data_IF_085259575601
#
_entry.id   IF_085259575601
#
_cell.length_a   1.000
_cell.length_b   1.000
_cell.length_c   1.000
_cell.angle_alpha   90.00
_cell.angle_beta   90.00
_cell.angle_gamma   90.00
#
_symmetry.space_group_name_H-M   'P 1'
#
loop_
_entity.id
_entity.type
_entity.pdbx_description
1 polymer ?
#
# COMPACT_ATOMS: atom_id res chain seq x y z
N UNK A 1 -19.86 -7.64 1.55
CA UNK A 1 -18.99 -6.75 0.91
C UNK A 1 -20.15 -6.83 -0.62
N UNK A 2 -20.62 -5.64 -1.15
CA UNK A 2 -21.68 -5.17 -2.25
C UNK A 2 -20.40 -5.06 -3.85
N UNK A 3 -20.90 -5.44 -4.54
CA UNK A 3 -20.23 -5.91 -5.88
C UNK A 3 -19.46 -4.36 -6.43
N UNK A 4 -20.22 -3.35 -5.98
CA UNK A 4 -19.71 -1.81 -6.50
C UNK A 4 -18.08 -1.83 -5.59
N UNK A 5 -18.23 -1.83 -4.54
CA UNK A 5 -16.79 -1.89 -3.66
C UNK A 5 -16.10 -2.87 -4.20
N UNK A 6 -15.93 -4.08 -4.18
CA UNK A 6 -15.29 -5.01 -4.98
C UNK A 6 -15.03 -4.43 -6.41
N UNK A 7 -15.86 -4.21 -7.41
CA UNK A 7 -14.93 -3.15 -8.57
C UNK A 7 -14.14 -1.62 -8.55
N UNK A 8 -14.75 -1.50 -7.04
CA UNK A 8 -13.35 -0.21 -7.51
C UNK A 8 -11.88 -0.68 -6.30
N UNK A 9 -12.20 -1.65 -5.93
CA UNK A 9 -10.93 -2.24 -4.79
C UNK A 9 -10.16 -2.64 -6.34
N UNK A 10 -10.61 -3.61 -7.21
CA UNK A 10 -10.14 -4.52 -8.73
C UNK A 10 -9.91 -3.18 -9.11
N UNK A 11 -10.09 -2.36 -9.95
CA UNK A 11 -10.01 -0.97 -10.62
C UNK A 11 -8.68 -0.22 -10.15
N UNK A 12 -8.65 -0.15 -8.78
CA UNK A 12 -7.43 0.71 -7.50
C UNK A 12 -6.42 0.03 -7.83
N UNK A 13 -6.83 -1.30 -7.79
CA UNK A 13 -5.29 -2.58 -7.26
C UNK A 13 -5.08 -2.22 -9.47
N UNK A 14 -5.60 -2.42 -10.10
CA UNK A 14 -5.22 -2.61 -11.50
C UNK A 14 -4.58 -1.04 -11.90
N UNK A 15 -5.01 0.19 -11.98
CA UNK A 15 -4.36 1.17 -12.18
C UNK A 15 -3.06 1.39 -11.21
N UNK A 16 -3.08 1.10 -10.01
CA UNK A 16 -1.66 1.58 -9.17
C UNK A 16 -0.65 0.54 -10.18
N UNK A 17 -1.37 -0.99 -10.51
CA UNK A 17 -0.14 -1.63 -11.07
C UNK A 17 -0.16 -1.29 -12.33
N UNK A 18 -0.60 -0.38 -13.39
CA UNK A 18 -0.29 0.20 -14.39
C UNK A 18 0.84 1.22 -13.89
N UNK A 19 0.77 2.23 -12.83
CA UNK A 19 1.24 2.70 -12.79
C UNK A 19 0.84 4.31 -12.92
N UNK A 20 -0.75 4.52 -13.18
CA UNK A 20 -2.01 5.33 -14.21
C UNK A 20 -2.40 5.92 -12.73
N UNK A 21 -2.57 5.64 -11.62
CA UNK A 21 -3.19 6.35 -10.90
C UNK A 21 -1.90 6.70 -9.39
N UNK A 22 -2.21 8.21 -9.03
CA UNK A 22 -1.50 8.72 -7.92
C UNK A 22 -1.94 7.68 -6.22
N UNK A 23 -1.22 7.65 -5.27
CA UNK A 23 -1.57 6.73 -4.41
C UNK A 23 -2.86 7.74 -3.64
N UNK A 24 -2.64 9.21 -3.42
CA UNK A 24 -4.06 10.09 -3.18
C UNK A 24 -5.65 9.68 -3.58
N UNK A 25 -5.75 9.66 -4.79
CA UNK A 25 -6.62 9.17 -5.67
C UNK A 25 -7.62 7.85 -5.40
N UNK A 26 -6.30 6.87 -5.57
CA UNK A 26 -6.55 4.97 -4.64
C UNK A 26 -6.72 5.59 -2.87
N UNK A 27 -6.17 6.15 -1.89
CA UNK A 27 -7.43 6.47 -0.82
C UNK A 27 -8.55 6.58 -0.96
N UNK A 28 -8.58 8.00 -1.49
CA UNK A 28 -9.56 8.74 -1.48
C UNK A 28 -10.92 7.60 -2.23
N UNK A 29 -10.86 6.96 -3.54
CA UNK A 29 -11.79 5.82 -3.66
C UNK A 29 -12.25 4.58 -3.01
N UNK A 30 -10.86 4.39 -2.66
CA UNK A 30 -11.07 3.09 -1.78
C UNK A 30 -12.10 3.76 -0.27
N UNK A 31 -11.38 4.97 0.18
CA UNK A 31 -12.60 5.26 1.49
C UNK A 31 -14.02 5.73 1.08
N UNK A 32 -14.34 6.21 -0.18
CA UNK A 32 -15.55 6.48 -0.46
C UNK A 32 -16.06 5.01 -0.61
N UNK A 33 -15.61 4.45 -1.04
CA UNK A 33 -16.12 2.90 -1.28
C UNK A 33 -16.38 2.31 -0.08
N UNK A 34 -16.01 2.49 1.09
CA UNK A 34 -16.37 1.83 2.38
C UNK A 34 -15.43 0.89 3.21
N UNK A 35 -13.86 0.88 2.77
CA UNK A 35 -13.09 0.24 2.75
C UNK A 35 -12.47 1.08 4.21
N UNK A 36 -11.79 -0.08 5.14
CA UNK A 36 -11.43 0.60 6.69
C UNK A 36 -9.89 0.41 6.58
N UNK A 37 -9.06 -0.91 5.73
CA UNK A 37 -7.56 -0.96 5.65
C UNK A 37 -7.62 -1.49 4.85
N UNK A 38 -6.64 -1.47 4.05
CA UNK A 38 -6.07 -2.71 3.62
C UNK A 38 -4.23 -2.94 4.04
N UNK A 39 -4.11 -4.34 3.65
CA UNK A 39 -2.52 -4.82 3.83
C UNK A 39 -1.82 -5.66 2.38
N UNK A 40 -1.00 -5.06 1.72
CA UNK A 40 -0.09 -5.46 1.24
C UNK A 40 1.28 -6.14 1.16
N UNK A 41 1.01 -7.49 1.06
CA UNK A 41 1.78 -8.58 1.74
C UNK A 41 2.68 -9.04 0.29
N UNK A 42 4.42 -8.47 0.72
CA UNK A 42 5.38 -8.55 -0.26
C UNK A 42 6.12 -9.83 -0.70
N UNK A 43 5.41 -10.77 0.76
CA UNK A 43 6.02 -12.02 1.22
C UNK A 43 5.27 -13.09 0.27
N UNK A 44 3.46 -13.01 0.71
CA UNK A 44 2.65 -13.70 -0.16
C UNK A 44 1.91 -13.03 -1.75
N UNK A 45 2.67 -11.90 -2.00
CA UNK A 45 2.18 -11.23 -3.26
C UNK A 45 0.90 -10.74 -3.13
N UNK A 46 -0.27 -10.73 -1.88
CA UNK A 46 -1.29 -9.88 -2.14
C UNK A 46 -1.47 -9.10 -1.52
N UNK A 47 -2.65 -7.90 -1.79
CA UNK A 47 -3.10 -6.80 -1.15
C UNK A 47 -4.43 -7.76 -0.59
N UNK A 48 -4.94 -7.71 0.91
CA UNK A 48 -5.85 -7.97 1.30
C UNK A 48 -6.64 -6.26 1.84
N UNK A 49 -7.93 -5.91 1.34
CA UNK A 49 -8.74 -5.29 2.14
C UNK A 49 -9.82 -5.55 2.76
N UNK A 50 -9.95 -4.71 4.02
CA UNK A 50 -10.93 -4.74 4.97
C UNK A 50 -12.06 -3.99 5.11
N UNK A 51 -13.31 -4.51 5.64
CA UNK A 51 -14.35 -4.07 5.72
C UNK A 51 -14.63 -3.75 7.31
N UNK A 52 -15.56 -3.04 7.32
CA UNK A 52 -15.78 -2.68 8.84
C UNK A 52 -16.65 -3.54 9.63
N UNK A 53 -16.97 -4.78 8.29
CA UNK A 53 -17.87 -5.75 9.04
C UNK A 53 -17.50 -6.99 8.92
N UNK A 54 -15.60 -6.91 8.93
CA UNK A 54 -15.04 -7.75 8.86
C UNK A 54 -14.73 -8.48 7.51
N UNK A 55 -15.31 -8.26 6.27
CA UNK A 55 -14.91 -8.92 5.10
C UNK A 55 -14.17 -8.74 4.53
N UNK A 56 -13.82 -9.54 3.49
CA UNK A 56 -12.22 -9.34 3.22
C UNK A 56 -12.73 -9.50 1.58
N UNK A 57 -11.58 -8.41 0.95
CA UNK A 57 -11.42 -9.27 -0.64
C UNK A 57 -9.77 -9.27 -0.89
N UNK A 58 -9.22 -10.12 -1.35
CA UNK A 58 -7.80 -10.00 -1.77
C UNK A 58 -7.37 -10.10 -3.47
N UNK A 59 -6.53 -9.35 -3.68
CA UNK A 59 -6.27 -9.24 -5.18
C UNK A 59 -4.75 -9.48 -5.42
N UNK A 60 -4.15 -10.01 -6.24
CA UNK A 60 -2.59 -10.42 -6.36
C UNK A 60 -1.80 -9.21 -6.54
N UNK A 61 -0.86 -9.52 -5.84
CA UNK A 61 0.19 -8.42 -5.86
C UNK A 61 1.07 -8.32 -6.78
N UNK A 62 1.63 -7.74 -7.73
CA UNK A 62 2.82 -8.54 -8.87
C UNK A 62 3.90 -8.32 -8.08
N UNK A 63 4.55 -9.33 -8.27
CA UNK A 63 5.71 -9.27 -7.55
C UNK A 63 6.97 -8.78 -8.32
N UNK A 64 7.66 -7.53 -8.25
CA UNK A 64 8.86 -7.44 -8.96
C UNK A 64 10.46 -8.18 -8.65
N UNK A 65 10.90 -8.01 -9.47
CA UNK A 65 12.29 -8.97 -9.72
C UNK A 65 12.75 -8.87 -8.79
N UNK A 66 12.85 -7.15 -7.83
CA UNK A 66 13.99 -7.09 -7.00
C UNK A 66 13.36 -7.60 -5.74
N UNK A 67 14.43 -8.50 -5.07
CA UNK A 67 14.38 -8.85 -4.17
C UNK A 67 14.24 -8.16 -2.65
N UNK A 68 13.67 -8.84 -1.65
CA UNK A 68 13.48 -7.63 -0.30
C UNK A 68 14.71 -8.01 0.52
N UNK A 69 15.27 -6.85 0.75
CA UNK A 69 16.54 -7.05 1.14
C UNK A 69 16.09 -7.19 2.93
N UNK A 70 17.30 -7.77 3.32
CA UNK A 70 17.36 -8.36 5.20
C UNK A 70 17.29 -7.67 5.99
N UNK A 71 17.96 -6.03 5.43
CA UNK A 71 18.05 -5.59 6.98
C UNK A 71 16.77 -4.46 6.34
N UNK A 72 15.70 -3.59 7.34
CA UNK A 72 15.03 -2.76 7.02
C UNK A 72 15.58 -1.21 6.85
N UNK A 73 15.46 -0.63 6.45
CA UNK A 73 16.31 0.80 5.68
C UNK A 73 14.86 1.52 5.86
N UNK A 74 14.42 2.55 7.02
CA UNK A 74 13.62 3.39 7.34
C UNK A 74 14.26 4.39 6.12
N UNK A 75 15.27 5.22 6.24
CA UNK A 75 15.13 6.22 5.28
C UNK A 75 15.13 6.07 3.93
N UNK A 76 15.37 4.85 3.78
CA UNK A 76 15.18 4.57 1.95
C UNK A 76 13.49 4.43 1.74
N UNK A 77 13.00 3.71 3.05
CA UNK A 77 11.24 3.58 2.35
C UNK A 77 10.87 4.80 2.30
N UNK A 78 10.75 6.12 3.26
CA UNK A 78 10.72 7.12 3.49
C UNK A 78 11.04 8.27 2.06
N UNK A 79 12.58 7.81 1.54
CA UNK A 79 12.28 8.65 0.25
C UNK A 79 12.17 7.96 -1.08
N UNK A 80 11.52 6.57 -1.05
CA UNK A 80 10.63 6.54 -2.11
C UNK A 80 9.09 6.91 -1.47
N UNK A 81 8.52 6.76 -0.37
CA UNK A 81 7.60 7.77 -0.13
C UNK A 81 7.27 9.11 -0.94
N UNK A 82 8.24 9.88 -0.15
CA UNK A 82 8.58 11.26 -0.34
C UNK A 82 8.25 11.71 -2.25
N UNK A 83 8.98 10.87 -3.07
CA UNK A 83 9.09 10.61 -4.58
C UNK A 83 7.86 10.12 -5.08
N UNK A 84 7.30 9.35 -4.30
CA UNK A 84 5.49 9.33 -4.64
C UNK A 84 4.70 10.02 -4.01
N UNK A 85 5.15 10.98 -3.37
CA UNK A 85 4.21 12.08 -2.66
C UNK A 85 4.44 13.25 -3.44
N UNK A 86 5.40 13.54 -4.38
CA UNK A 86 6.10 14.03 -5.41
C UNK A 86 5.63 14.30 -6.79
N UNK A 87 4.73 12.72 -6.98
CA UNK A 87 4.77 12.44 -8.19
C UNK A 87 5.46 11.42 -9.03
N UNK A 88 6.48 11.82 -8.76
CA UNK A 88 8.29 11.43 -9.29
C UNK A 88 8.25 9.49 -9.43
N UNK A 89 7.58 9.47 -8.36
CA UNK A 89 7.91 7.46 -8.01
C UNK A 89 6.11 7.04 -8.39
N UNK A 90 5.98 6.36 -8.90
CA UNK A 90 4.99 5.50 -9.51
C UNK A 90 4.80 4.24 -8.95
N UNK A 91 3.58 3.97 -8.61
CA UNK A 91 3.60 2.51 -7.83
C UNK A 91 4.39 1.09 -8.46
N UNK A 92 4.67 0.89 -9.01
CA UNK A 92 5.17 -0.15 -9.75
C UNK A 92 7.37 -0.13 -9.39
N UNK A 93 7.54 1.55 -9.26
CA UNK A 93 8.89 1.85 -8.78
C UNK A 93 8.77 1.67 -7.47
N UNK A 94 7.72 1.94 -6.71
CA UNK A 94 7.68 2.01 -5.56
C UNK A 94 8.01 0.56 -4.52
N UNK A 95 7.28 -0.28 -5.46
CA UNK A 95 7.46 -1.89 -4.82
C UNK A 95 8.71 -1.79 -4.77
N UNK A 96 9.33 -1.76 -6.17
CA UNK A 96 11.15 -2.03 -6.00
C UNK A 96 12.11 -1.45 -5.08
N UNK A 97 11.41 0.06 -5.01
CA UNK A 97 12.65 0.98 -3.92
C UNK A 97 12.22 0.61 -2.54
N UNK A 98 10.86 -0.03 -2.12
CA UNK A 98 10.45 -0.53 -0.50
C UNK A 98 10.79 -1.65 -0.69
N UNK A 99 11.33 -2.40 -1.39
CA UNK A 99 11.30 -3.93 -1.26
C UNK A 99 13.32 -3.96 -1.19
N UNK A 100 14.15 -3.27 -1.66
CA UNK A 100 15.42 -3.19 -1.87
C UNK A 100 15.75 -2.11 -0.33
N UNK A 101 14.88 -1.33 0.37
CA UNK A 101 14.68 -1.23 1.59
C UNK A 101 14.99 -1.99 2.62
N UNK A 102 13.92 -3.12 2.18
CA UNK A 102 13.18 -4.28 3.24
C UNK A 102 12.30 -4.46 4.01
N UNK A 103 11.54 -3.47 3.26
CA UNK A 103 10.19 -3.45 3.74
C UNK A 103 9.03 -4.92 3.21
N UNK A 104 8.91 -4.99 4.15
CA UNK A 104 8.03 -7.01 3.92
C UNK A 104 6.23 -6.61 3.50
N UNK A 105 6.25 -5.34 4.07
CA UNK A 105 4.94 -5.01 2.83
C UNK A 105 4.23 -3.63 4.33
N UNK A 106 3.26 -3.35 4.21
CA UNK A 106 2.44 -2.28 4.72
C UNK A 106 0.98 -2.42 4.79
N UNK A 107 0.45 -1.48 5.91
CA UNK A 107 -1.00 -1.77 5.96
C UNK A 107 -1.11 -0.33 6.10
N UNK A 108 -2.43 -0.20 5.01
CA UNK A 108 -3.12 0.93 5.21
C UNK A 108 -4.54 1.23 5.90
N UNK A 109 -4.27 2.21 6.99
CA UNK A 109 -5.36 2.21 8.01
C UNK A 109 -5.84 3.61 7.03
N UNK A 110 -6.98 3.48 6.62
CA UNK A 110 -8.12 4.54 6.15
C UNK A 110 -8.83 5.13 6.72
N UNK A 111 -9.68 4.10 7.86
CA UNK A 111 -10.39 4.99 8.83
C UNK A 111 -9.16 5.72 9.61
N UNK A 112 -8.30 4.82 10.17
CA UNK A 112 -7.13 5.23 11.08
C UNK A 112 -6.67 6.56 10.39
N UNK A 113 -6.19 6.98 9.06
CA UNK A 113 -5.29 8.05 8.46
C UNK A 113 -3.58 7.66 8.58
N UNK A 114 -3.44 6.66 8.54
CA UNK A 114 -1.81 6.44 8.74
C UNK A 114 -1.65 4.89 7.73
N UNK A 115 -0.63 4.99 7.50
CA UNK A 115 0.48 3.50 6.44
C UNK A 115 1.49 3.05 7.90
N UNK A 116 1.20 1.69 8.03
CA UNK A 116 2.68 1.39 9.01
C UNK A 116 3.25 0.49 7.76
N UNK A 117 4.66 0.53 7.62
CA UNK A 117 5.60 -0.02 7.04
C UNK A 117 6.55 -0.96 7.56
N UNK A 118 6.34 -2.48 7.26
CA UNK A 118 6.87 -3.13 8.34
C UNK A 118 8.71 -3.69 7.54
N UNK A 119 9.01 -3.85 8.37
CA UNK A 119 10.56 -5.00 8.36
C UNK A 119 10.38 -6.07 8.92
N UNK A 120 11.18 -6.99 8.55
CA UNK A 120 11.03 -8.51 8.83
C UNK A 120 11.30 -8.68 10.68
N UNK A 121 11.66 -8.04 11.30
CA UNK A 121 11.83 -8.14 12.46
C UNK A 121 10.94 -7.71 13.34
N UNK A 122 9.86 -6.85 12.70
CA UNK A 122 8.75 -5.99 13.46
C UNK A 122 9.37 -4.90 13.86
N UNK A 123 10.33 -4.42 13.04
CA UNK A 123 10.32 -3.07 12.72
C UNK A 123 9.46 -2.58 11.90
N UNK A 124 9.34 -0.85 12.05
CA UNK A 124 7.75 -0.50 11.88
C UNK A 124 8.30 1.42 11.22
N UNK A 125 7.84 1.38 10.21
CA UNK A 125 7.65 3.26 10.01
C UNK A 125 6.40 3.61 9.51
N UNK A 126 6.19 4.74 10.03
CA UNK A 126 4.75 5.26 9.95
C UNK A 126 4.58 6.64 9.42
N UNK A 127 3.74 6.22 8.74
CA UNK A 127 3.40 7.83 7.58
C UNK A 127 2.13 8.60 8.04
N UNK A 128 2.07 9.23 8.31
CA UNK A 128 0.09 9.47 8.61
C UNK A 128 -0.15 10.76 7.35
N UNK A 129 -1.59 10.78 7.17
CA UNK A 129 -2.31 11.37 6.22
C UNK A 129 -1.96 12.65 6.49
N UNK A 130 -1.55 14.01 5.68
CA UNK A 130 -1.96 15.03 5.97
C UNK A 130 -3.90 15.64 7.06
N UNK A 131 -3.43 16.08 7.50
CA UNK A 131 -4.25 16.70 8.76
C UNK A 131 -4.65 15.37 9.54
N UNK A 132 -4.08 14.42 10.18
CA UNK A 132 -4.07 13.67 10.49
C UNK A 132 -3.65 13.90 12.55
N UNK A 133 -3.91 13.98 13.20
CA UNK A 133 -3.96 14.26 14.74
C UNK A 133 -3.04 13.25 15.16
#
# INVERSE_FOLDING_TARGET
MNETTIATIERSAQSSKDGTAHFGAIVQALSEAGVEAYFADYRSNATTYYLPGGETHAVALQSPATPIAQGFDAAGVQAAIRGAQRGEVMYPEFLELSRAAGCVGYMVWLAGRHVSYFGRKGEVHVERFPGAD
#
